data_IF_450799093535
#
_entry.id   IF_450799093535
#
_cell.length_a   1.000
_cell.length_b   1.000
_cell.length_c   1.000
_cell.angle_alpha   90.00
_cell.angle_beta   90.00
_cell.angle_gamma   90.00
#
_symmetry.space_group_name_H-M   'P 1'
#
loop_
_entity.id
_entity.type
_entity.pdbx_description
1 polymer ?
#
# COMPACT_ATOMS: atom_id res chain seq x y z
N UNK A 1 1.61 -15.29 -4.12
CA UNK A 1 2.45 -14.07 -4.54
C UNK A 1 2.82 -13.20 -3.32
N UNK A 2 3.46 -12.43 -3.30
CA UNK A 2 3.62 -11.32 -1.46
C UNK A 2 3.93 -9.90 -2.16
N UNK A 3 2.73 -9.01 -1.68
CA UNK A 3 3.14 -7.53 -2.33
C UNK A 3 4.05 -7.19 -1.43
N UNK A 4 5.48 -6.69 -1.57
CA UNK A 4 6.18 -6.05 -1.34
C UNK A 4 5.74 -4.36 -1.11
N UNK A 5 5.46 -3.47 -0.47
CA UNK A 5 5.64 -2.20 -0.25
C UNK A 5 6.80 -1.29 -0.75
N UNK A 6 6.51 -0.75 -2.20
CA UNK A 6 7.14 -0.48 -3.20
C UNK A 6 7.80 1.16 -2.71
N UNK A 7 6.47 2.08 -2.58
CA UNK A 7 6.54 3.42 -2.39
C UNK A 7 5.04 4.22 -1.87
N UNK A 8 5.55 4.94 -0.95
CA UNK A 8 4.79 5.96 -0.57
C UNK A 8 4.43 6.77 -1.62
N UNK A 9 3.15 6.92 -2.32
CA UNK A 9 2.65 8.07 -3.45
C UNK A 9 2.44 9.45 -2.74
N UNK A 10 1.53 9.28 -2.10
CA UNK A 10 0.86 10.12 -1.39
C UNK A 10 0.91 10.41 0.39
N UNK A 11 0.90 11.32 1.11
CA UNK A 11 0.68 11.11 2.34
C UNK A 11 0.58 12.47 2.71
N UNK A 12 -0.94 12.84 3.52
CA UNK A 12 -1.48 14.15 4.05
C UNK A 12 -0.83 14.18 5.73
N UNK A 13 -0.16 15.48 5.59
CA UNK A 13 0.56 15.37 6.87
C UNK A 13 -0.34 15.83 8.15
N UNK A 14 0.15 14.71 9.24
CA UNK A 14 -0.87 15.30 10.38
C UNK A 14 -1.89 14.35 10.32
N UNK A 15 -2.19 13.26 9.30
CA UNK A 15 -3.38 13.22 9.48
C UNK A 15 -3.49 11.15 8.84
N UNK A 16 -3.69 10.77 10.09
CA UNK A 16 -3.83 9.28 9.92
C UNK A 16 -4.58 8.57 9.12
N UNK A 17 -4.61 7.22 8.45
CA UNK A 17 -6.00 6.87 7.82
C UNK A 17 -6.34 5.64 8.92
N UNK A 18 -7.76 5.84 8.65
CA UNK A 18 -8.41 4.53 9.69
C UNK A 18 -9.20 3.71 9.22
N UNK A 19 -8.92 3.69 7.60
CA UNK A 19 -9.62 2.48 6.92
C UNK A 19 -8.48 2.46 5.36
N UNK A 20 -8.04 1.29 5.01
CA UNK A 20 -7.40 0.76 3.63
C UNK A 20 -8.19 -0.25 2.81
N UNK A 21 -7.83 0.34 1.64
CA UNK A 21 -8.18 -0.50 0.46
C UNK A 21 -7.32 -0.82 0.08
N UNK A 22 -7.76 -1.92 -0.73
CA UNK A 22 -6.08 -2.50 -1.97
C UNK A 22 -7.23 -2.30 -3.39
N UNK A 23 -6.68 -1.54 -3.96
CA UNK A 23 -7.12 -1.86 -5.48
C UNK A 23 -6.04 -1.61 -6.34
N UNK A 24 -5.65 -2.95 -7.56
CA UNK A 24 -4.31 -3.62 -7.62
C UNK A 24 -3.25 -3.72 -7.18
N UNK A 25 -2.28 -3.18 -7.48
CA UNK A 25 -0.69 -3.12 -6.99
C UNK A 25 -0.84 -1.63 -6.08
N UNK A 26 -1.97 -0.89 -5.48
CA UNK A 26 -2.18 0.23 -4.58
C UNK A 26 -3.24 -0.10 -3.26
N UNK A 27 -2.37 0.77 -2.60
CA UNK A 27 -2.92 0.54 -1.08
C UNK A 27 -3.87 2.13 -0.94
N UNK A 28 -5.18 2.06 -0.57
CA UNK A 28 -5.46 3.31 -0.52
C UNK A 28 -5.89 4.02 1.00
N UNK A 29 -5.37 4.36 1.89
CA UNK A 29 -5.56 5.05 2.87
C UNK A 29 -6.60 6.01 3.27
N UNK A 30 -8.37 5.95 3.82
CA UNK A 30 -9.08 6.95 3.93
C UNK A 30 -9.31 7.10 5.48
N UNK A 31 -9.49 8.27 5.48
CA UNK A 31 -10.21 9.01 6.96
C UNK A 31 -11.37 10.16 6.70
N UNK A 32 -12.34 9.49 6.82
CA UNK A 32 -13.76 10.59 6.47
C UNK A 32 -14.25 10.81 5.43
N UNK A 33 -14.17 9.58 4.23
CA UNK A 33 -14.18 8.98 2.98
C UNK A 33 -13.47 10.06 1.99
N UNK A 34 -12.22 10.04 2.82
CA UNK A 34 -11.53 10.97 1.56
C UNK A 34 -9.85 10.55 1.64
N UNK A 35 -9.60 10.50 0.91
CA UNK A 35 -8.14 9.88 1.01
C UNK A 35 -6.87 10.10 0.91
N UNK A 36 -6.63 10.18 2.03
CA UNK A 36 -5.46 10.68 3.06
C UNK A 36 -3.97 9.56 3.06
N UNK A 37 -4.05 8.49 2.19
CA UNK A 37 -2.49 7.82 2.32
C UNK A 37 -2.72 7.09 0.86
N UNK A 38 -2.00 6.99 -0.18
CA UNK A 38 -1.92 6.18 -1.28
C UNK A 38 -0.17 5.83 -1.36
N UNK A 39 0.13 3.98 -1.45
CA UNK A 39 1.13 3.19 -1.19
C UNK A 39 0.93 2.40 -2.78
N UNK A 40 1.89 2.09 -2.98
CA UNK A 40 2.26 1.34 -4.43
C UNK A 40 3.21 -0.01 -3.52
N UNK A 41 2.78 -1.13 -4.41
CA UNK A 41 2.87 -2.25 -3.75
C UNK A 41 3.53 -3.34 -5.47
N UNK A 42 4.67 -3.85 -5.14
CA UNK A 42 5.05 -4.12 -6.10
C UNK A 42 4.87 -5.95 -5.63
N UNK A 43 4.18 -6.56 -7.01
CA UNK A 43 4.20 -7.99 -6.79
C UNK A 43 6.25 -8.73 -6.67
N UNK A 44 5.84 -9.43 -5.83
CA UNK A 44 7.26 -10.53 -5.75
C UNK A 44 6.89 -11.88 -5.95
N UNK A 45 7.78 -12.71 -6.71
CA UNK A 45 7.70 -14.12 -6.29
C UNK A 45 8.70 -14.48 -5.32
N UNK A 46 8.04 -15.14 -4.74
CA UNK A 46 9.53 -15.86 -3.63
C UNK A 46 9.42 -16.50 -3.96
N UNK A 47 11.18 -16.50 -4.74
CA UNK A 47 11.87 -17.48 -5.55
C UNK A 47 12.31 -18.40 -4.11
N UNK A 48 11.72 -19.88 -4.23
CA UNK A 48 12.14 -20.60 -2.85
C UNK A 48 13.98 -20.73 -3.35
N UNK A 49 14.06 -20.62 -2.52
CA UNK A 49 16.25 -20.76 -2.52
C UNK A 49 16.30 -22.14 -2.21
N UNK A 50 16.25 -22.74 -3.29
CA UNK A 50 16.92 -24.40 -3.81
C UNK A 50 18.29 -24.14 -3.14
N UNK A 51 18.05 -25.04 -1.92
CA UNK A 51 19.26 -25.50 -1.14
C UNK A 51 19.56 -26.63 -1.61
#
# INVERSE_FOLDING_TARGET
>A
MVLKKEKIVFRMKGVKPTRFRFKDNIRLGFRNNKIVEVAKFKETTMKRRKK
#
